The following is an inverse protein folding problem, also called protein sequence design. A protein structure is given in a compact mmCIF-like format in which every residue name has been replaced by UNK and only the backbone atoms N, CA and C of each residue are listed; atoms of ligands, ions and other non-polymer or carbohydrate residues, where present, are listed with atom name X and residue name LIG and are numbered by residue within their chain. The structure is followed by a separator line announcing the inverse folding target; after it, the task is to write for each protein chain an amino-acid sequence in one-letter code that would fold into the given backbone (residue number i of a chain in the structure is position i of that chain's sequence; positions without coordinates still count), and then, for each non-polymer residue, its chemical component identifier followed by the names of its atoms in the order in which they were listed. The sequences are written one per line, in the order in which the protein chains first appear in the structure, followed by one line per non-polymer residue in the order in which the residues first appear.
data_IF_455901059982
#
_entry.id   IF_455901059982
#
_cell.length_a   1.000
_cell.length_b   1.000
_cell.length_c   1.000
_cell.angle_alpha   90.00
_cell.angle_beta   90.00
_cell.angle_gamma   90.00
#
_symmetry.space_group_name_H-M   'P 1'
#
loop_
_entity.id
_entity.type
_entity.pdbx_description
1 polymer ?
#
# COMPACT_ATOMS: atom_id res chain seq x y z
N UNK A 1 -3.17 -15.03 13.22
CA UNK A 1 -2.21 -15.18 13.14
C UNK A 1 -2.05 -14.41 14.59
N UNK A 2 -1.44 -14.94 16.09
CA UNK A 2 -1.54 -14.41 17.20
C UNK A 2 -0.41 -13.08 16.71
N UNK A 3 -0.31 -12.39 18.46
CA UNK A 3 0.68 -11.18 17.87
C UNK A 3 2.02 -11.29 17.69
N UNK A 4 2.57 -12.53 18.07
CA UNK A 4 4.00 -12.70 18.17
C UNK A 4 4.57 -13.26 16.96
N UNK A 5 3.14 -13.73 16.16
CA UNK A 5 3.65 -14.25 14.85
C UNK A 5 3.51 -13.25 13.88
N UNK A 6 2.59 -12.36 14.32
CA UNK A 6 2.29 -10.93 13.34
C UNK A 6 3.79 -10.27 13.44
N UNK A 7 4.35 -10.13 14.75
CA UNK A 7 5.67 -9.03 14.82
C UNK A 7 6.61 -10.28 14.00
N UNK A 8 7.00 -10.87 13.94
CA UNK A 8 8.05 -11.91 13.26
C UNK A 8 8.16 -11.85 12.12
N UNK A 9 6.49 -11.80 11.34
CA UNK A 9 6.24 -11.78 9.99
C UNK A 9 6.35 -10.24 9.49
N UNK A 10 6.73 -8.99 10.27
CA UNK A 10 6.56 -8.09 9.91
C UNK A 10 7.90 -7.87 10.19
N UNK A 11 8.67 -7.81 10.92
CA UNK A 11 10.23 -7.87 10.89
C UNK A 11 11.06 -8.67 9.60
N UNK A 12 10.48 -10.15 9.64
CA UNK A 12 10.97 -10.75 8.34
C UNK A 12 10.78 -9.96 7.43
N UNK A 13 9.65 -9.36 6.65
CA UNK A 13 9.40 -8.80 5.63
C UNK A 13 9.83 -7.76 5.18
N UNK A 14 9.35 -6.75 6.30
CA UNK A 14 9.31 -5.13 6.18
C UNK A 14 10.70 -4.44 6.10
N UNK A 15 11.85 -5.29 6.16
CA UNK A 15 12.84 -4.53 6.27
C UNK A 15 13.47 -4.70 4.85
N UNK A 16 13.20 -5.75 3.75
CA UNK A 16 12.95 -5.59 2.22
C UNK A 16 12.59 -4.36 1.25
N UNK A 17 11.62 -3.82 1.99
CA UNK A 17 10.77 -2.99 1.60
C UNK A 17 11.92 -1.38 1.35
N UNK A 18 12.97 -1.15 2.35
CA UNK A 18 13.57 -0.21 2.16
C UNK A 18 15.12 -0.14 1.10
N UNK A 19 15.43 0.66 1.04
CA UNK A 19 16.92 1.00 0.85
C UNK A 19 18.10 1.35 1.41
N UNK A 20 18.82 0.83 1.69
CA UNK A 20 19.77 0.35 2.42
C UNK A 20 20.76 2.00 1.98
N UNK A 21 21.11 2.88 3.37
CA UNK A 21 22.35 3.89 3.04
C UNK A 21 23.54 3.16 1.98
N UNK A 22 24.05 3.73 1.28
CA UNK A 22 25.62 3.42 0.91
C UNK A 22 26.59 3.65 2.24
N UNK A 23 27.36 2.75 2.74
CA UNK A 23 28.84 3.42 3.27
C UNK A 23 29.75 3.90 1.61
N UNK A 24 29.96 5.45 1.80
CA UNK A 24 30.43 6.09 1.23
C UNK A 24 31.73 5.82 -0.03
N UNK A 25 32.16 4.98 0.41
CA UNK A 25 33.69 4.05 0.09
C UNK A 25 33.43 3.38 -1.39
N UNK A 26 32.24 2.49 -2.16
CA UNK A 26 32.21 2.08 -2.76
C UNK A 26 31.41 2.70 -4.34
N UNK A 27 31.92 2.89 -5.39
CA UNK A 27 31.59 3.16 -6.89
C UNK A 27 30.33 2.67 -7.48
N UNK A 28 29.50 3.17 -7.64
CA UNK A 28 28.18 3.03 -8.16
C UNK A 28 27.24 1.98 -8.09
N UNK A 29 27.23 1.29 -7.08
CA UNK A 29 25.98 -0.24 -7.83
C UNK A 29 25.28 -0.09 -6.42
N UNK A 30 23.80 0.07 -6.49
CA UNK A 30 23.02 -0.30 -5.57
C UNK A 30 23.09 -1.72 -5.23
N UNK A 31 23.29 -1.77 -3.83
CA UNK A 31 23.86 -3.10 -2.94
C UNK A 31 22.30 -3.37 -2.09
N UNK A 32 21.72 -4.02 -2.24
CA UNK A 32 20.42 -4.53 -1.52
C UNK A 32 21.13 -4.63 -0.38
N UNK A 33 19.52 -4.26 1.11
CA UNK A 33 20.41 -4.58 2.24
C UNK A 33 21.09 -6.21 2.94
N UNK A 34 20.75 -7.35 1.74
CA UNK A 34 20.33 -8.25 2.33
C UNK A 34 21.49 -9.09 0.84
N UNK A 35 21.71 -10.14 1.67
CA UNK A 35 22.15 -10.70 0.45
C UNK A 35 21.46 -11.68 -0.30
N UNK A 36 21.65 -12.02 -1.86
CA UNK A 36 20.99 -12.21 -2.87
C UNK A 36 20.25 -13.94 -1.99
N UNK A 37 20.97 -14.68 -0.66
CA UNK A 37 20.46 -15.66 -0.22
C UNK A 37 19.78 -15.63 0.61
N UNK A 38 19.63 -14.11 1.45
CA UNK A 38 18.54 -13.90 2.10
C UNK A 38 17.20 -13.81 1.61
N UNK A 39 17.50 -13.18 0.33
CA UNK A 39 16.08 -12.87 -0.61
C UNK A 39 15.54 -14.23 -1.30
N UNK A 40 16.72 -15.58 -1.80
CA UNK A 40 16.67 -16.44 -2.34
C UNK A 40 15.47 -17.94 -1.27
N UNK A 41 16.38 -17.96 0.17
CA UNK A 41 15.76 -18.16 1.01
C UNK A 41 14.24 -17.76 1.53
N UNK A 42 13.89 -16.75 1.22
CA UNK A 42 12.30 -15.90 1.26
C UNK A 42 11.55 -16.15 0.45
N UNK A 43 12.24 -16.74 -0.68
CA UNK A 43 11.78 -16.89 -2.10
C UNK A 43 11.37 -15.26 -2.77
N UNK A 44 12.03 -14.46 -2.39
CA UNK A 44 12.06 -13.18 -2.94
C UNK A 44 12.76 -12.86 -4.47
N UNK A 45 11.89 -12.20 -5.53
CA UNK A 45 12.88 -12.35 -6.65
C UNK A 45 13.66 -11.00 -6.66
N UNK A 46 14.31 -10.84 -7.30
CA UNK A 46 15.42 -9.73 -7.90
C UNK A 46 14.48 -8.35 -7.96
N UNK A 47 13.36 -8.27 -8.54
CA UNK A 47 12.69 -6.80 -8.06
C UNK A 47 12.20 -6.75 -7.05
N UNK A 48 12.54 -6.42 -6.37
CA UNK A 48 11.86 -6.07 -5.35
C UNK A 48 12.43 -4.38 -5.37
N UNK A 49 11.42 -3.34 -6.01
CA UNK A 49 11.80 -2.48 -6.05
C UNK A 49 11.93 -1.35 -4.57
N UNK A 50 12.50 -1.11 -3.79
CA UNK A 50 12.48 -1.00 -2.63
C UNK A 50 12.71 0.75 -2.85
N UNK A 51 11.95 1.19 -1.45
CA UNK A 51 11.63 3.02 -1.76
C UNK A 51 12.61 3.65 -0.51
N UNK A 52 13.16 4.58 -0.51
CA UNK A 52 13.79 5.41 0.42
C UNK A 52 13.16 5.10 1.23
N UNK A 53 14.12 5.16 2.88
CA UNK A 53 13.40 5.27 4.11
C UNK A 53 12.85 7.13 4.27
N UNK A 54 13.41 7.82 3.73
CA UNK A 54 13.32 9.34 3.46
C UNK A 54 12.11 9.46 3.04
N UNK A 55 11.87 9.12 1.50
CA UNK A 55 10.83 9.70 1.18
C UNK A 55 9.16 8.91 1.52
N UNK A 56 9.32 7.59 2.33
CA UNK A 56 8.34 6.98 3.27
C UNK A 56 8.06 7.84 4.15
N UNK A 57 8.98 8.50 4.78
CA UNK A 57 8.80 9.15 6.26
C UNK A 57 8.55 10.52 5.90
N UNK A 58 8.29 11.31 4.32
CA UNK A 58 8.05 11.93 4.01
C UNK A 58 6.79 12.27 4.00
N UNK A 59 6.49 10.94 3.21
CA UNK A 59 4.78 10.67 3.04
C UNK A 59 4.09 10.76 3.73
N UNK A 60 4.50 9.78 4.89
CA UNK A 60 3.71 9.78 6.19
C UNK A 60 3.35 10.80 6.84
N UNK A 61 4.52 11.81 7.22
CA UNK A 61 4.36 12.99 8.00
C UNK A 61 4.05 14.29 7.62
N UNK A 62 3.95 14.34 6.14
CA UNK A 62 3.90 15.44 5.44
C UNK A 62 2.63 15.44 4.44
N UNK A 63 1.97 14.18 4.30
CA UNK A 63 0.88 14.08 3.93
C UNK A 63 -0.07 12.95 4.64
N UNK A 64 0.26 11.96 4.38
CA UNK A 64 -1.07 10.79 5.45
C UNK A 64 -1.35 11.19 6.90
N UNK A 65 -0.65 11.69 7.08
CA UNK A 65 -0.86 12.22 9.05
C UNK A 65 -1.63 13.19 9.00
N UNK A 66 -1.45 14.11 7.62
CA UNK A 66 -2.02 15.52 7.30
C UNK A 66 -3.41 15.23 6.70
N UNK A 67 -3.57 14.39 5.76
CA UNK A 67 -4.60 14.19 5.46
C UNK A 67 -4.92 14.40 4.14
N UNK A 68 -3.99 14.51 3.32
CA UNK A 68 -3.22 15.24 2.08
C UNK A 68 -3.15 14.34 1.26
N UNK A 69 -3.78 14.38 -0.09
CA UNK A 69 -3.79 13.74 -1.02
C UNK A 69 -3.65 14.85 -2.52
N UNK A 70 -2.17 14.82 -3.20
CA UNK A 70 -2.06 15.80 -3.85
C UNK A 70 -0.87 15.08 -4.70
N UNK A 71 0.14 16.21 -5.47
CA UNK A 71 1.26 15.59 -6.60
C UNK A 71 2.15 14.72 -6.11
N UNK A 72 2.32 15.24 -4.30
CA UNK A 72 3.96 14.12 -3.66
C UNK A 72 2.76 12.50 -3.95
N UNK A 73 1.87 12.54 -2.92
CA UNK A 73 0.81 11.51 -3.19
C UNK A 73 0.31 10.49 -3.75
N UNK A 74 0.52 10.99 -5.24
CA UNK A 74 0.62 10.39 -6.35
C UNK A 74 1.58 9.93 -7.14
N UNK A 75 3.17 10.67 -6.80
CA UNK A 75 4.25 10.25 -6.99
C UNK A 75 4.87 9.54 -6.19
N UNK A 76 4.56 9.29 -4.95
CA UNK A 76 4.67 8.14 -4.09
C UNK A 76 4.16 7.02 -4.82
N UNK A 77 2.71 7.01 -4.91
CA UNK A 77 1.78 5.72 -5.27
C UNK A 77 2.00 5.35 -6.56
N UNK A 78 2.37 5.89 -7.68
CA UNK A 78 3.07 5.74 -8.98
C UNK A 78 4.38 5.26 -9.36
N UNK A 79 5.16 5.06 -8.16
CA UNK A 79 6.58 4.96 -8.14
C UNK A 79 7.48 5.60 -9.19
N UNK A 80 6.56 6.41 -9.60
CA UNK A 80 7.88 7.54 -10.85
C UNK A 80 7.58 8.78 -10.32
N UNK A 81 8.89 9.12 -9.67
CA UNK A 81 9.43 10.60 -9.36
C UNK A 81 10.54 10.95 -9.21
N UNK A 82 10.81 12.47 -9.25
CA UNK A 82 12.01 12.61 -9.20
C UNK A 82 12.14 13.16 -7.65
N UNK A 83 13.34 13.10 -6.54
CA UNK A 83 13.53 13.43 -5.18
C UNK A 83 14.53 13.96 -5.58
N UNK A 84 14.30 15.37 -5.61
CA UNK A 84 15.66 16.39 -5.38
C UNK A 84 14.99 17.44 -3.94
N UNK A 85 15.93 17.74 -3.10
CA UNK A 85 16.01 19.02 -2.23
C UNK A 85 14.49 18.58 -1.32
N UNK A 86 14.57 17.19 -1.07
CA UNK A 86 13.50 16.82 0.16
C UNK A 86 12.42 17.14 -0.45
N UNK A 87 11.93 16.98 -1.96
CA UNK A 87 10.22 17.58 -2.52
C UNK A 87 10.44 15.97 -3.33
N UNK A 88 8.95 15.27 -3.26
CA UNK A 88 9.37 14.10 -4.10
C UNK A 88 8.32 15.20 -5.06
N UNK A 89 8.15 14.91 -6.51
CA UNK A 89 7.45 15.24 -7.62
C UNK A 89 6.80 14.30 -8.81
N UNK A 90 5.82 14.20 -8.97
CA UNK A 90 5.76 13.04 -10.46
C UNK A 90 7.02 13.53 -11.68
N UNK A 91 7.20 12.25 -12.36
CA UNK A 91 7.40 12.00 -13.41
C UNK A 91 6.61 12.78 -14.50
N UNK A 92 6.64 13.82 -15.53
CA UNK A 92 5.96 14.30 -16.02
C UNK A 92 6.52 14.28 -17.86
N UNK A 93 5.68 14.30 -18.89
CA UNK A 93 6.05 14.13 -20.09
C UNK A 93 6.88 15.25 -20.63
N UNK A 94 7.17 15.25 -21.69
CA UNK A 94 8.10 16.37 -22.54
C UNK A 94 7.68 17.59 -22.35
N UNK A 95 6.20 17.85 -22.99
CA UNK A 95 5.73 19.12 -22.45
C UNK A 95 5.26 19.38 -21.36
N UNK A 96 5.25 18.73 -20.45
CA UNK A 96 5.19 18.92 -19.05
C UNK A 96 3.23 19.25 -18.61
N UNK A 97 2.94 18.88 -19.22
CA UNK A 97 1.40 18.96 -19.68
C UNK A 97 0.47 17.63 -19.07
N UNK A 98 1.56 16.13 -18.80
CA UNK A 98 0.63 15.12 -18.09
C UNK A 98 1.61 14.82 -17.19
N UNK A 99 1.43 14.35 -16.09
CA UNK A 99 2.05 13.31 -15.25
C UNK A 99 2.16 11.87 -15.97
N UNK A 100 3.48 11.04 -15.40
CA UNK A 100 3.10 9.41 -16.02
C UNK A 100 2.61 8.47 -15.04
N UNK A 101 2.04 7.65 -14.78
CA UNK A 101 1.54 6.44 -14.25
C UNK A 101 2.40 5.27 -13.60
N UNK A 102 2.15 4.65 -13.12
CA UNK A 102 3.07 3.38 -12.96
C UNK A 102 3.12 2.79 -14.12
N UNK A 103 1.99 2.58 -15.39
CA UNK A 103 2.37 2.37 -16.44
C UNK A 103 2.46 2.82 -17.60
N UNK A 104 2.97 4.32 -17.07
CA UNK A 104 3.60 5.02 -18.33
C UNK A 104 2.56 5.88 -19.04
N UNK A 105 1.39 5.22 -18.64
CA UNK A 105 -0.23 6.24 -19.43
C UNK A 105 -0.07 7.84 -18.24
N UNK A 106 -0.40 8.47 -19.25
CA UNK A 106 -0.77 10.21 -19.13
C UNK A 106 -1.77 10.32 -18.12
N UNK A 107 -1.61 11.17 -17.05
CA UNK A 107 -2.34 11.97 -16.72
C UNK A 107 -2.26 13.42 -16.57
N UNK A 108 -3.45 14.37 -17.11
CA UNK A 108 -3.71 15.62 -17.19
C UNK A 108 -3.16 16.04 -16.31
N UNK A 109 -2.31 17.15 -15.82
CA UNK A 109 -2.08 17.87 -14.81
C UNK A 109 -3.15 18.57 -14.20
N UNK A 110 -4.01 19.31 -15.35
CA UNK A 110 -4.59 20.51 -14.89
C UNK A 110 -5.72 19.54 -14.23
N UNK A 111 -6.37 18.25 -15.01
CA UNK A 111 -7.76 17.20 -14.24
C UNK A 111 -6.96 17.01 -13.09
N UNK A 112 -5.60 16.72 -12.72
CA UNK A 112 -5.52 15.98 -11.55
C UNK A 112 -5.72 16.90 -10.56
N UNK A 113 -5.07 17.88 -10.65
CA UNK A 113 -4.41 18.85 -9.61
C UNK A 113 -6.58 19.89 -9.39
N UNK A 114 -7.45 19.59 -10.24
CA UNK A 114 -9.11 19.60 -10.16
C UNK A 114 -9.09 18.22 -9.19
N UNK A 115 -8.65 17.18 -9.28
CA UNK A 115 -9.22 16.43 -8.78
C UNK A 115 -8.75 16.57 -7.41
N UNK A 116 -7.48 16.50 -7.08
CA UNK A 116 -6.85 16.76 -6.06
C UNK A 116 -7.02 17.87 -4.78
N UNK A 117 -7.52 18.67 -5.54
CA UNK A 117 -8.40 19.80 -4.65
C UNK A 117 -9.67 19.13 -4.44
N UNK A 118 -10.86 18.76 -5.03
CA UNK A 118 -11.75 18.02 -5.12
C UNK A 118 -12.07 17.05 -3.63
N UNK A 119 -11.08 16.19 -3.65
CA UNK A 119 -11.11 14.74 -2.44
C UNK A 119 -10.32 15.48 -1.34
N UNK A 120 -9.38 16.45 -1.29
CA UNK A 120 -9.45 17.15 0.54
C UNK A 120 -10.34 17.20 0.48
N UNK A 121 -11.43 17.72 0.14
CA UNK A 121 -13.25 18.19 0.95
C UNK A 121 -14.09 17.06 0.98
N UNK A 122 -13.54 15.84 0.61
CA UNK A 122 -14.31 14.83 1.21
C UNK A 122 -14.10 13.87 2.42
N UNK A 123 -15.08 14.43 3.75
CA UNK A 123 -14.60 14.09 4.85
C UNK A 123 -15.05 12.51 5.19
N UNK A 124 -14.30 11.81 5.49
CA UNK A 124 -14.47 10.08 5.77
C UNK A 124 -14.54 9.72 7.51
N UNK A 125 -15.10 9.43 7.45
CA UNK A 125 -15.63 8.72 8.88
C UNK A 125 -14.36 7.43 9.40
N UNK A 126 -13.22 8.37 10.54
CA UNK A 126 -12.22 7.79 10.95
C UNK A 126 -12.62 6.35 11.70
N UNK A 127 -13.85 6.00 12.26
CA UNK A 127 -14.18 4.75 12.96
C UNK A 127 -15.31 4.25 11.82
N UNK A 128 -15.27 4.29 10.70
CA UNK A 128 -16.00 3.68 9.77
C UNK A 128 -15.97 1.92 9.83
N UNK A 129 -14.79 1.72 10.06
CA UNK A 129 -14.60 0.21 9.89
C UNK A 129 -14.92 -0.58 11.04
N UNK A 130 -15.31 0.30 12.18
CA UNK A 130 -15.51 -0.44 13.88
C UNK A 130 -17.25 -0.31 13.62
N UNK A 131 -17.88 0.01 12.86
CA UNK A 131 -19.24 0.18 12.63
C UNK A 131 -20.25 -1.53 12.03
N UNK A 132 -21.02 -1.56 12.40
CA UNK A 132 -21.18 -2.92 11.13
C UNK A 132 -21.03 -2.64 10.39
N UNK A 133 -21.45 -4.38 9.93
CA UNK A 133 -21.11 -4.91 8.27
C UNK A 133 -21.94 -3.76 7.32
N UNK A 134 -23.24 -3.47 7.53
CA UNK A 134 -24.20 -2.96 6.63
C UNK A 134 -23.96 -1.42 6.26
N UNK A 135 -23.27 -0.83 7.47
CA UNK A 135 -22.96 0.85 7.57
C UNK A 135 -21.84 0.91 7.10
N UNK A 136 -20.77 0.18 7.22
CA UNK A 136 -19.72 -0.18 6.60
C UNK A 136 -19.55 -0.01 4.94
N UNK A 137 -20.67 -1.06 4.47
CA UNK A 137 -20.92 -1.52 3.30
C UNK A 137 -21.59 -0.48 2.39
N UNK A 138 -22.52 0.57 3.23
CA UNK A 138 -23.30 1.49 2.46
C UNK A 138 -22.03 3.11 2.60
N UNK A 139 -21.45 3.24 3.58
CA UNK A 139 -20.65 4.36 3.48
C UNK A 139 -19.61 4.10 2.80
N UNK A 140 -18.48 3.38 2.49
CA UNK A 140 -17.65 3.15 1.82
C UNK A 140 -18.23 2.88 0.52
N UNK A 141 -19.03 3.16 -0.19
CA UNK A 141 -19.60 3.03 -1.32
C UNK A 141 -19.90 4.13 -1.62
N UNK A 142 -20.44 5.13 -0.70
CA UNK A 142 -20.62 6.06 -0.95
C UNK A 142 -19.42 7.79 -1.06
N UNK A 143 -18.56 6.89 -0.33
CA UNK A 143 -16.88 7.89 -0.62
C UNK A 143 -16.26 7.50 -1.12
N UNK A 144 -16.54 5.76 -1.73
CA UNK A 144 -16.09 5.65 -3.35
C UNK A 144 -16.50 6.80 -4.49
N UNK A 145 -17.90 6.50 -4.30
CA UNK A 145 -18.52 7.14 -5.51
C UNK A 145 -18.51 8.87 -5.30
N UNK A 146 -18.04 9.72 -3.86
CA UNK A 146 -17.64 10.78 -4.01
C UNK A 146 -16.17 11.48 -4.73
N UNK A 147 -15.20 9.99 -4.39
CA UNK A 147 -13.81 10.53 -4.23
C UNK A 147 -13.56 10.05 -5.93
N UNK A 148 -14.88 9.05 -6.99
CA UNK A 148 -14.45 8.55 -8.06
C UNK A 148 -15.09 10.12 -8.60
N UNK A 149 -15.60 11.13 -8.29
CA UNK A 149 -15.67 12.20 -8.99
C UNK A 149 -14.76 12.90 -10.11
N UNK A 150 -14.70 13.27 -10.73
CA UNK A 150 -13.62 14.59 -11.75
C UNK A 150 -12.39 13.49 -11.89
N UNK A 151 -12.73 12.14 -11.60
CA UNK A 151 -10.91 11.64 -11.76
C UNK A 151 -10.35 11.26 -13.06
N UNK A 152 -9.31 11.67 -12.84
CA UNK A 152 -8.57 12.07 -14.65
C UNK A 152 -8.78 10.44 -15.70
N UNK A 153 -8.88 10.90 -16.26
CA UNK A 153 -8.29 9.49 -18.01
C UNK A 153 -6.71 9.05 -16.59
N UNK A 154 -6.79 7.45 -17.35
CA UNK A 154 -5.34 6.77 -16.49
C UNK A 154 -5.02 6.65 -14.94
N UNK A 155 -6.59 7.07 -14.41
CA UNK A 155 -6.42 7.00 -12.92
C UNK A 155 -7.54 6.11 -12.71
N UNK A 156 -6.73 5.01 -12.54
CA UNK A 156 -7.87 3.62 -12.33
C UNK A 156 -8.32 3.68 -10.25
N UNK A 157 -9.01 2.58 -10.07
CA UNK A 157 -10.00 2.46 -8.76
C UNK A 157 -8.75 2.22 -7.77
N UNK A 158 -6.99 2.04 -7.64
CA UNK A 158 -6.12 1.73 -7.09
C UNK A 158 -5.67 3.55 -6.17
N UNK A 159 -5.96 4.32 -7.47
CA UNK A 159 -5.96 5.67 -7.03
C UNK A 159 -6.44 5.94 -6.66
N UNK A 160 -8.24 5.92 -6.30
CA UNK A 160 -9.01 6.21 -5.81
C UNK A 160 -9.02 5.75 -4.67
N UNK A 161 -9.04 4.52 -4.30
CA UNK A 161 -8.66 3.69 -3.13
C UNK A 161 -7.48 4.27 -2.03
N UNK A 162 -6.29 4.86 -2.33
CA UNK A 162 -5.39 5.52 -2.48
C UNK A 162 -5.40 6.77 -1.97
N UNK A 163 -6.11 7.45 -2.79
CA UNK A 163 -6.44 8.84 -2.09
C UNK A 163 -7.76 9.12 -1.37
N UNK A 164 -8.31 7.79 -1.02
CA UNK A 164 -9.38 7.62 0.34
C UNK A 164 -8.60 7.28 1.64
N UNK A 165 -7.54 6.40 1.59
CA UNK A 165 -6.44 5.89 2.33
C UNK A 165 -5.52 7.44 3.17
N UNK A 166 -5.43 8.40 1.93
CA UNK A 166 -4.69 9.49 2.66
C UNK A 166 -5.98 10.44 3.51
N UNK A 167 -6.73 10.59 2.65
CA UNK A 167 -7.91 11.38 3.49
C UNK A 167 -8.24 11.14 4.43
N UNK A 168 -8.66 10.05 4.56
CA UNK A 168 -8.97 9.09 6.38
C UNK A 168 -8.02 9.04 7.12
N UNK A 169 -6.50 9.33 6.53
CA UNK A 169 -5.38 9.08 7.52
C UNK A 169 -5.27 8.26 7.72
N UNK A 170 -5.39 6.97 6.80
CA UNK A 170 -5.38 5.69 6.96
C UNK A 170 -6.14 4.74 8.05
N UNK A 171 -7.54 5.27 8.16
CA UNK A 171 -8.25 4.85 8.82
C UNK A 171 -9.07 3.62 7.85
N UNK A 172 -9.09 4.06 6.33
CA UNK A 172 -9.12 3.04 5.38
C UNK A 172 -7.87 2.54 4.74
N UNK A 173 -7.73 1.30 4.47
CA UNK A 173 -6.49 0.53 4.38
C UNK A 173 -6.02 1.19 2.85
N UNK A 174 -4.91 1.34 2.64
CA UNK A 174 -4.66 1.46 0.65
C UNK A 174 -4.70 0.15 0.58
N UNK A 175 -5.36 -0.30 -1.33
CA UNK A 175 -5.26 -1.14 -1.73
C UNK A 175 -3.63 -1.36 -3.05
N UNK A 176 -3.37 -2.56 -2.42
CA UNK A 176 -2.42 -3.08 -3.43
C UNK A 176 -2.57 -4.54 -3.66
N UNK A 177 -1.85 -4.65 -4.92
CA UNK A 177 -2.30 -6.03 -5.17
C UNK A 177 -1.31 -6.99 -4.96
N UNK A 178 -0.42 -6.56 -4.64
CA UNK A 178 1.02 -7.48 -4.03
C UNK A 178 0.46 -7.73 -2.50
N UNK A 179 0.26 -6.53 -1.74
CA UNK A 179 -0.55 -6.83 -0.15
C UNK A 179 -1.78 -7.41 -0.21
N UNK A 180 -2.75 -7.22 -0.90
CA UNK A 180 -3.71 -8.47 -1.32
C UNK A 180 -3.65 -9.98 -1.35
N UNK A 181 -2.39 -9.94 -2.33
CA UNK A 181 -1.72 -11.41 -3.22
C UNK A 181 -1.36 -11.93 -1.50
N UNK A 182 -0.73 -11.24 -0.64
CA UNK A 182 0.07 -11.95 0.26
C UNK A 182 -1.05 -12.34 1.41
N UNK A 183 -1.84 -11.51 2.09
CA UNK A 183 -2.95 -11.38 2.78
C UNK A 183 -3.95 -12.79 2.62
N UNK A 184 -4.35 -12.81 1.13
CA UNK A 184 -4.80 -14.07 0.78
C UNK A 184 -4.28 -15.32 0.92
N UNK A 185 -2.66 -15.31 0.67
CA UNK A 185 -1.79 -16.10 0.74
C UNK A 185 -1.71 -16.67 2.17
N UNK A 186 -1.52 -16.12 3.33
CA UNK A 186 -1.46 -16.21 4.57
C UNK A 186 -2.86 -16.98 4.78
N UNK A 187 -4.35 -16.23 4.22
CA UNK A 187 -5.44 -17.12 5.14
C UNK A 187 -5.60 -18.21 4.54
N UNK A 188 -5.28 -19.00 2.94
CA UNK A 188 -5.49 -20.23 2.25
C UNK A 188 -4.11 -20.72 2.72
N UNK A 189 -3.38 -20.60 3.57
CA UNK A 189 -2.14 -21.41 3.19
C UNK A 189 -1.23 -21.58 2.59
N UNK A 190 -0.83 -20.60 1.32
CA UNK A 190 -0.63 -21.33 0.18
C UNK A 190 0.71 -20.42 0.04
N UNK A 191 1.40 -20.46 -1.14
CA UNK A 191 2.97 -19.30 -1.39
C UNK A 191 1.78 -18.46 -2.21
N UNK A 192 2.61 -16.92 -2.08
CA UNK A 192 1.82 -16.14 -2.80
C UNK A 192 2.39 -16.26 -4.49
N UNK A 193 2.59 -16.62 -4.92
CA UNK A 193 3.22 -16.79 -6.72
C UNK A 193 2.01 -17.67 -6.77
N UNK A 194 0.87 -18.58 -5.85
CA UNK A 194 0.35 -19.86 -6.36
C UNK A 194 -1.66 -18.58 -6.28
N UNK A 195 -1.43 -17.99 -6.06
CA UNK A 195 -2.83 -16.45 -5.49
C UNK A 195 -2.84 -15.81 -6.70
N UNK A 196 -4.01 -16.25 -6.95
CA UNK A 196 -4.68 -15.62 -8.49
C UNK A 196 -5.93 -14.83 -8.37
N UNK A 197 -5.22 -13.10 -8.22
CA UNK A 197 -6.50 -12.27 -8.03
C UNK A 197 -7.64 -11.58 -9.31
N UNK A 198 -7.39 -12.24 -10.07
CA UNK A 198 -7.57 -11.65 -11.79
C UNK A 198 -7.58 -10.14 -12.05
N UNK A 199 -7.78 -9.51 -12.86
CA UNK A 199 -8.16 -8.55 -13.46
C UNK A 199 -8.82 -7.46 -12.35
N UNK A 200 -7.81 -6.35 -12.45
CA UNK A 200 -8.57 -5.22 -11.54
C UNK A 200 -10.04 -4.49 -12.05
N UNK A 201 -11.11 -4.30 -11.49
CA UNK A 201 -12.25 -3.87 -12.10
C UNK A 201 -12.13 -2.61 -12.85
N UNK A 202 -12.68 -2.01 -13.29
CA UNK A 202 -12.73 -0.68 -13.52
C UNK A 202 -13.55 0.21 -13.40
N UNK A 203 -12.93 1.53 -12.59
CA UNK A 203 -13.40 2.10 -11.95
C UNK A 203 -14.58 2.76 -12.05
N UNK A 204 -15.68 2.14 -12.94
CA UNK A 204 -16.69 2.56 -12.65
C UNK A 204 -17.57 1.20 -12.69
N UNK A 205 -17.33 0.23 -12.29
CA UNK A 205 -17.76 -1.22 -11.71
C UNK A 205 -17.53 -0.85 -10.43
N UNK A 206 -18.39 -0.35 -9.88
CA UNK A 206 -18.68 0.21 -8.41
C UNK A 206 -18.59 -1.17 -6.89
N UNK A 207 -19.83 -2.17 -7.47
CA UNK A 207 -19.54 -3.24 -6.80
C UNK A 207 -18.48 -4.15 -7.01
N UNK A 208 -17.43 -4.28 -8.77
CA UNK A 208 -16.14 -4.91 -8.86
C UNK A 208 -15.13 -4.40 -7.58
N UNK A 209 -15.24 -3.32 -7.48
CA UNK A 209 -14.32 -2.01 -6.77
C UNK A 209 -14.54 -2.60 -5.53
N UNK A 210 -16.01 -2.70 -5.08
CA UNK A 210 -15.78 -2.71 -3.78
C UNK A 210 -16.08 -4.13 -2.79
N UNK A 211 -16.38 -5.21 -4.02
CA UNK A 211 -15.99 -6.48 -3.76
C UNK A 211 -14.39 -6.97 -3.37
N UNK A 212 -13.78 -6.36 -4.57
CA UNK A 212 -12.28 -6.35 -4.22
C UNK A 212 -11.76 -5.89 -2.88
N UNK A 213 -11.96 -4.79 -2.71
CA UNK A 213 -11.73 -4.28 -1.33
C UNK A 213 -12.21 -4.84 0.27
N UNK A 214 -13.71 -5.32 -0.53
CA UNK A 214 -13.68 -5.72 0.98
C UNK A 214 -13.31 -7.14 1.46
N UNK A 215 -12.94 -7.73 0.42
CA UNK A 215 -11.91 -9.00 0.39
C UNK A 215 -10.93 -8.96 0.96
N UNK A 216 -10.14 -7.96 0.37
CA UNK A 216 -9.16 -7.62 1.25
C UNK A 216 -9.33 -6.71 2.97
N UNK A 217 -10.33 -5.92 3.02
CA UNK A 217 -9.79 -5.38 4.14
C UNK A 217 -10.67 -7.23 5.60
N UNK A 218 -12.12 -7.91 4.85
CA UNK A 218 -11.86 -8.60 5.94
C UNK A 218 -10.67 -9.88 5.59
N UNK A 219 -10.02 -10.24 4.86
CA UNK A 219 -8.48 -11.17 4.55
C UNK A 219 -7.93 -10.02 6.06
N UNK A 220 -7.63 -9.16 6.08
CA UNK A 220 -6.61 -8.46 7.09
C UNK A 220 -6.83 -8.69 8.33
N UNK A 221 -8.63 -8.56 8.71
CA UNK A 221 -8.94 -8.72 9.82
C UNK A 221 -8.83 -10.47 10.29
N UNK A 222 -8.79 -11.02 9.32
CA UNK A 222 -9.14 -12.99 9.43
C UNK A 222 -7.19 -13.06 9.90
N UNK A 223 -6.79 -12.62 9.27
CA UNK A 223 -4.89 -12.72 9.20
C UNK A 223 -4.26 -11.95 10.66
N UNK A 224 -4.58 -11.12 10.82
CA UNK A 224 -3.96 -10.30 11.33
C UNK A 224 -5.03 -9.71 12.66
N UNK A 225 -5.87 -10.16 13.44
CA UNK A 225 -6.78 -9.66 14.36
C UNK A 225 -5.87 -8.52 15.50
N UNK A 226 -4.82 -9.19 15.59
CA UNK A 226 -4.80 -8.35 16.70
C UNK A 226 -3.92 -6.89 16.55
N UNK A 227 -3.23 -7.26 15.01
CA UNK A 227 -2.84 -5.39 13.91
C UNK A 227 -3.75 -4.62 14.17
N UNK A 228 -5.48 -4.74 13.92
CA UNK A 228 -5.88 -4.15 13.70
C UNK A 228 -5.74 -2.67 14.49
N UNK A 229 -5.79 -1.54 13.91
CA UNK A 229 -5.93 -0.32 14.88
C UNK A 229 -4.68 -0.49 15.69
N UNK A 230 -3.65 -0.87 15.71
CA UNK A 230 -2.34 -1.35 16.48
C UNK A 230 -1.26 -0.43 15.40
N UNK A 231 -0.24 0.14 16.18
CA UNK A 231 0.77 0.18 16.20
C UNK A 231 1.99 -0.60 16.23
N UNK A 232 3.26 -1.14 15.47
CA UNK A 232 3.82 -2.71 15.37
C UNK A 232 4.01 -2.93 16.74
N UNK A 233 4.09 -2.07 17.87
CA UNK A 233 4.32 -1.86 19.16
C UNK A 233 3.01 -2.60 19.82
N UNK A 234 1.85 -2.43 19.23
CA UNK A 234 0.80 -3.23 20.25
C UNK A 234 0.11 -2.06 20.73
N UNK A 235 -0.32 -0.68 20.12
CA UNK A 235 -0.22 0.58 20.61
C UNK A 235 -1.53 1.04 20.17
N UNK A 236 -2.48 1.73 20.86
CA UNK A 236 -3.87 2.00 19.61
C UNK A 236 -3.56 2.89 18.90
N UNK A 237 -3.93 3.17 17.47
CA UNK A 237 -3.86 3.44 16.09
C UNK A 237 -5.27 4.04 15.62
N UNK A 238 -4.80 5.05 14.61
CA UNK A 238 -6.19 5.40 13.86
C UNK A 238 -6.41 4.96 12.57
N UNK A 239 -5.24 4.87 12.98
CA UNK A 239 -4.80 3.83 11.21
C UNK A 239 -5.15 2.11 11.49
N UNK A 240 -5.80 1.67 10.19
CA UNK A 240 -6.90 0.78 10.44
C UNK A 240 -5.71 -0.95 10.49
N UNK A 241 -4.48 -0.17 9.55
CA UNK A 241 -3.15 -1.51 9.95
C UNK A 241 -1.85 -0.26 9.63
N UNK A 242 -0.74 -0.89 10.93
CA UNK A 242 0.10 0.20 10.69
C UNK A 242 1.22 0.34 9.13
N UNK A 243 2.12 1.11 8.43
CA UNK A 243 2.26 0.93 7.82
C UNK A 243 3.43 -0.35 7.70
N UNK A 244 3.98 -0.77 8.77
CA UNK A 244 5.15 -1.69 8.93
C UNK A 244 4.05 -2.97 8.37
N UNK A 245 3.25 -3.23 8.78
CA UNK A 245 2.55 -4.74 8.53
C UNK A 245 1.73 -4.10 6.56
N UNK A 246 1.66 -3.13 6.30
CA UNK A 246 1.31 -3.01 4.79
C UNK A 246 2.75 -3.17 4.01
N UNK A 247 3.89 -2.43 4.72
CA UNK A 247 4.94 -3.29 3.59
C UNK A 247 5.53 -4.54 3.83
N UNK A 248 5.34 -5.06 4.83
CA UNK A 248 5.62 -6.46 4.98
C UNK A 248 4.67 -7.41 4.38
N UNK A 249 3.62 -7.30 3.84
CA UNK A 249 2.54 -7.48 3.07
C UNK A 249 3.35 -7.20 1.75
N UNK A 250 3.01 -6.33 1.31
CA UNK A 250 3.65 -5.76 -0.41
C UNK A 250 5.09 -6.86 -0.28
N UNK A 251 6.17 -6.57 0.18
CA UNK A 251 7.34 -7.61 0.01
C UNK A 251 6.52 -9.19 -0.19
N UNK A 252 6.02 -9.55 1.10
CA UNK A 252 5.49 -10.90 0.93
C UNK A 252 4.92 -11.65 -0.01
N UNK A 253 4.01 -10.70 -0.70
CA UNK A 253 3.11 -10.31 -2.14
C UNK A 253 3.97 -11.07 -3.35
N UNK A 254 5.56 -10.68 -3.21
CA UNK A 254 6.77 -10.93 -4.32
C UNK A 254 7.30 -12.53 -3.89
N UNK A 255 7.02 -13.16 -2.63
CA UNK A 255 7.83 -14.35 -2.61
C UNK A 255 6.79 -15.57 -2.95
N UNK A 256 8.08 -16.48 -3.45
CA UNK A 256 7.24 -17.66 -4.61
C UNK A 256 7.21 -19.04 -2.80
N UNK A 257 7.49 -18.68 -1.92
CA UNK A 257 7.13 -19.52 -0.65
C UNK A 257 6.42 -19.18 0.16
N UNK A 258 5.81 -19.95 0.95
CA UNK A 258 5.00 -19.57 2.13
C UNK A 258 5.67 -18.73 3.46
N UNK A 259 4.98 -18.39 3.93
CA UNK A 259 5.26 -18.07 5.51
C UNK A 259 5.19 -19.25 6.11
N UNK A 260 6.46 -19.86 6.73
CA UNK A 260 6.99 -20.94 7.53
C UNK A 260 6.96 -20.28 8.90
N UNK A 261 5.46 -20.18 10.02
CA UNK A 261 6.08 -19.75 10.93
C UNK A 261 7.15 -20.41 11.98
N UNK A 262 8.59 -19.87 12.23
CA UNK A 262 9.38 -20.58 12.82
C UNK A 262 8.56 -20.92 14.31
N UNK A 263 7.76 -20.76 15.12
CA UNK A 263 7.13 -21.25 16.07
C UNK A 263 6.71 -22.23 16.18
N UNK A 264 6.39 -22.95 14.69
CA UNK A 264 5.44 -23.88 14.18
C UNK A 264 6.46 -25.31 14.09
N UNK A 265 7.54 -25.18 14.01
CA UNK A 265 8.72 -26.27 13.86
C UNK A 265 9.23 -27.00 15.55
N UNK A 266 8.86 -26.54 16.49
CA UNK A 266 9.10 -27.06 17.50
C UNK A 266 8.30 -28.39 18.39
N UNK A 267 7.19 -28.50 17.11
CA UNK A 267 6.37 -29.87 17.59
C UNK A 267 6.72 -30.69 16.98
N UNK A 268 7.58 -31.48 16.79
CA UNK A 268 7.77 -32.76 15.56
C UNK A 268 8.26 -33.63 17.16
#
# INVERSE_FOLDING_TARGET
MDNKTAKSFIDKYERFYFELPENENSKKTYKYAYTEKEKDDLGLNSIVNPTKEEIENHIITNKLNKGVFDEESFAWKSGKYNWAMNKLSPITTNDEKSYLNLRDQEVDIAAFKKYAKNIGSIKIDSDILKKDYETIRIEIKKYYKNAKKDVPTNMGPVYIITAMFFISKGSLPIYDSMAHRAVKALYYDIPPCDVHLGDNPSKHSINGVFNLYFDYIYLLLKVFPFMIYKTDQGVESEQFICRKLDRALWVYGHAKKKWENPESTILV
#
